data_IF_017426549829
#
_entry.id   IF_017426549829
#
_cell.length_a   1.000
_cell.length_b   1.000
_cell.length_c   1.000
_cell.angle_alpha   90.00
_cell.angle_beta   90.00
_cell.angle_gamma   90.00
#
_symmetry.space_group_name_H-M   'P 1'
#
loop_
_entity.id
_entity.type
_entity.pdbx_description
1 polymer ?
#
# COMPACT_ATOMS: atom_id res chain seq x y z
N UNK A 1 23.66 41.90 7.78
CA UNK A 1 24.36 40.76 8.03
C UNK A 1 22.79 39.95 8.84
N UNK A 2 21.84 39.16 7.99
CA UNK A 2 20.66 38.78 8.29
C UNK A 2 19.72 37.67 7.49
N UNK A 3 19.92 37.03 6.71
CA UNK A 3 19.13 36.26 6.12
C UNK A 3 20.04 34.81 5.39
N UNK A 4 20.99 34.81 4.89
CA UNK A 4 22.15 33.53 4.73
C UNK A 4 21.82 32.66 6.03
N UNK A 5 22.40 33.38 7.25
CA UNK A 5 22.64 32.62 8.42
C UNK A 5 21.26 32.14 9.14
N UNK A 6 20.29 32.49 8.80
CA UNK A 6 19.07 32.29 9.48
C UNK A 6 18.58 30.83 8.75
N UNK A 7 19.00 30.51 7.29
CA UNK A 7 17.83 29.72 6.36
C UNK A 7 19.23 28.12 6.38
N UNK A 8 20.48 28.89 6.73
CA UNK A 8 21.80 27.70 7.33
C UNK A 8 21.71 27.20 8.64
N UNK A 9 21.24 28.27 10.01
CA UNK A 9 20.47 27.63 11.25
C UNK A 9 19.38 26.66 11.05
N UNK A 10 18.49 27.38 10.39
CA UNK A 10 16.77 26.45 10.03
C UNK A 10 17.29 24.92 9.59
N UNK A 11 18.32 24.68 8.52
CA UNK A 11 18.53 23.60 7.38
C UNK A 11 19.74 22.55 8.49
N UNK A 12 20.07 23.24 9.45
CA UNK A 12 21.35 22.59 10.24
C UNK A 12 20.81 22.03 11.31
N UNK A 13 19.73 22.82 11.75
CA UNK A 13 18.61 22.29 12.68
C UNK A 13 17.97 20.92 12.13
N UNK A 14 16.98 21.30 11.28
CA UNK A 14 16.14 20.25 10.91
C UNK A 14 16.93 18.80 10.01
N UNK A 15 18.27 18.46 10.06
CA UNK A 15 18.60 17.62 9.24
C UNK A 15 19.19 16.42 10.75
N UNK A 16 19.77 17.42 11.85
CA UNK A 16 20.42 16.76 12.67
C UNK A 16 18.99 16.42 14.14
N UNK A 17 18.03 17.01 14.26
CA UNK A 17 16.95 16.40 14.80
C UNK A 17 15.73 15.63 14.07
N UNK A 18 15.78 15.69 12.77
CA UNK A 18 14.91 15.03 11.97
C UNK A 18 15.76 13.26 11.85
N UNK A 19 17.34 13.51 12.12
CA UNK A 19 17.88 12.38 12.13
C UNK A 19 17.94 11.51 13.70
N UNK A 20 17.61 12.47 15.03
CA UNK A 20 17.07 12.20 16.42
C UNK A 20 15.45 11.51 16.05
N UNK A 21 14.83 12.07 15.45
CA UNK A 21 13.48 11.91 15.44
C UNK A 21 12.94 10.37 14.60
N UNK A 22 13.69 10.56 13.41
CA UNK A 22 14.23 8.75 12.85
C UNK A 22 14.77 7.84 13.70
N UNK A 23 15.26 8.37 14.31
CA UNK A 23 16.29 7.35 15.80
C UNK A 23 15.19 7.08 17.02
N UNK A 24 14.00 7.61 17.30
CA UNK A 24 13.57 7.61 18.02
C UNK A 24 11.90 6.81 17.40
N UNK A 25 12.33 6.40 15.71
CA UNK A 25 10.91 5.32 15.06
C UNK A 25 11.82 4.09 14.92
N UNK A 26 13.31 3.96 15.86
CA UNK A 26 14.10 2.75 15.40
C UNK A 26 13.37 1.25 16.40
N UNK A 27 12.60 1.81 17.40
CA UNK A 27 11.78 -0.01 17.91
C UNK A 27 10.68 0.01 17.06
N UNK A 28 10.41 0.90 16.15
CA UNK A 28 9.22 0.50 15.04
C UNK A 28 9.07 0.13 14.66
N UNK A 29 10.55 -0.05 14.07
CA UNK A 29 11.23 -0.41 12.56
C UNK A 29 10.40 -1.83 11.93
N UNK A 30 9.61 -2.90 12.81
CA UNK A 30 9.41 -4.38 12.81
C UNK A 30 8.27 -3.65 12.17
N UNK A 31 6.93 -2.86 12.79
CA UNK A 31 5.52 -2.76 12.44
C UNK A 31 5.61 -1.55 11.35
N UNK A 32 7.11 -0.48 11.13
CA UNK A 32 6.90 -0.04 9.88
C UNK A 32 7.05 -0.56 8.20
N UNK A 33 7.89 -1.67 8.84
CA UNK A 33 8.67 -2.66 7.52
C UNK A 33 7.39 -3.25 7.30
N UNK A 34 6.60 -4.14 8.31
CA UNK A 34 5.18 -4.95 7.83
C UNK A 34 4.38 -3.85 7.00
N UNK A 35 4.10 -2.70 7.86
CA UNK A 35 3.08 -1.57 7.16
C UNK A 35 3.51 -1.42 5.50
N UNK A 36 4.65 -0.79 5.30
CA UNK A 36 5.24 -0.94 4.15
C UNK A 36 4.81 -2.06 2.96
N UNK A 37 4.94 -3.37 3.58
CA UNK A 37 5.18 -4.39 2.89
C UNK A 37 3.39 -4.91 2.35
N UNK A 38 3.01 -4.73 3.55
CA UNK A 38 0.69 -4.74 3.10
C UNK A 38 0.65 -3.50 2.28
N UNK A 39 1.21 -2.02 2.36
CA UNK A 39 1.13 -1.01 1.44
C UNK A 39 1.48 -1.69 -0.08
N UNK A 40 2.24 -2.47 0.06
CA UNK A 40 2.80 -2.88 -1.28
C UNK A 40 1.83 -3.79 -2.02
N UNK A 41 1.62 -4.92 -1.24
CA UNK A 41 1.05 -6.02 -1.55
C UNK A 41 -0.69 -5.30 -1.85
N UNK A 42 -1.14 -4.31 -0.79
CA UNK A 42 -2.23 -4.20 -1.46
C UNK A 42 -2.57 -3.13 -2.73
N UNK A 43 -1.66 -2.52 -2.60
CA UNK A 43 -1.51 -1.93 -4.32
C UNK A 43 -1.25 -3.07 -5.46
N UNK A 44 -0.63 -3.81 -5.43
CA UNK A 44 -0.79 -4.85 -6.14
C UNK A 44 -2.31 -5.84 -6.73
N UNK A 45 -2.63 -5.93 -5.40
CA UNK A 45 -4.03 -6.43 -5.54
C UNK A 45 -4.99 -5.48 -6.08
N UNK A 46 -4.99 -4.47 -6.00
CA UNK A 46 -5.50 -3.16 -6.57
C UNK A 46 -5.77 -2.84 -8.12
N UNK A 47 -4.71 -3.81 -8.38
CA UNK A 47 -5.11 -3.64 -10.01
C UNK A 47 -5.50 -5.26 -10.65
N UNK A 48 -5.85 -5.74 -9.70
CA UNK A 48 -6.51 -7.34 -9.78
C UNK A 48 -7.53 -6.81 -10.70
N UNK A 49 -8.27 -6.32 -9.96
CA UNK A 49 -10.00 -5.96 -10.49
C UNK A 49 -9.70 -5.38 -12.07
N UNK A 50 -9.49 -4.14 -12.14
CA UNK A 50 -9.65 -3.73 -14.54
C UNK A 50 -8.53 -5.56 -15.03
N UNK A 51 -7.77 -6.00 -14.24
CA UNK A 51 -7.38 -7.23 -15.46
C UNK A 51 -8.27 -8.55 -15.54
N UNK A 52 -8.94 -8.73 -14.26
CA UNK A 52 -10.41 -9.72 -14.38
C UNK A 52 -11.82 -9.43 -14.70
N UNK A 53 -11.87 -8.06 -14.80
CA UNK A 53 -12.87 -7.62 -15.57
C UNK A 53 -12.70 -7.50 -16.80
N UNK A 54 -11.38 -7.25 -17.57
CA UNK A 54 -10.63 -7.56 -18.63
C UNK A 54 -10.83 -8.87 -19.01
N UNK A 55 -10.51 -9.70 -18.58
CA UNK A 55 -10.35 -11.60 -18.83
C UNK A 55 -12.16 -11.96 -19.50
N UNK A 56 -13.28 -11.26 -18.02
CA UNK A 56 -14.84 -11.34 -18.47
C UNK A 56 -15.03 -11.08 -19.89
N UNK A 57 -14.68 -9.82 -20.33
CA UNK A 57 -15.21 -8.81 -21.30
C UNK A 57 -14.86 -9.85 -22.62
N UNK A 58 -13.62 -10.25 -22.65
CA UNK A 58 -12.73 -10.31 -23.74
C UNK A 58 -12.76 -11.58 -24.35
N UNK A 59 -13.36 -12.59 -22.82
CA UNK A 59 -12.95 -14.61 -23.11
C UNK A 59 -14.47 -15.13 -22.33
N UNK A 60 -14.63 -14.49 -21.62
CA UNK A 60 -15.68 -15.31 -21.00
C UNK A 60 -17.28 -15.25 -21.49
N UNK A 61 -17.56 -13.43 -21.39
CA UNK A 61 -18.94 -13.10 -22.45
C UNK A 61 -19.38 -13.64 -23.35
N UNK A 62 -18.09 -13.16 -24.83
CA UNK A 62 -18.08 -14.17 -25.77
C UNK A 62 -18.36 -15.24 -26.43
N UNK A 63 -17.89 -16.29 -25.19
CA UNK A 63 -17.74 -17.66 -25.15
C UNK A 63 -19.03 -18.12 -24.99
N UNK A 64 -19.82 -17.48 -24.05
CA UNK A 64 -21.01 -17.55 -22.74
C UNK A 64 -20.30 -18.61 -22.58
N UNK A 65 -19.50 -18.98 -21.22
CA UNK A 65 -18.76 -19.62 -20.85
C UNK A 65 -19.23 -19.17 -19.51
N UNK A 66 -20.48 -19.83 -18.40
CA UNK A 66 -20.94 -19.43 -17.31
C UNK A 66 -19.70 -20.22 -16.56
N UNK A 67 -18.78 -21.07 -16.97
CA UNK A 67 -17.56 -21.59 -16.06
C UNK A 67 -16.93 -20.76 -16.04
N UNK A 68 -16.58 -19.91 -16.48
CA UNK A 68 -15.51 -19.29 -16.55
C UNK A 68 -15.51 -18.14 -15.62
N UNK A 69 -16.31 -17.45 -16.37
CA UNK A 69 -17.24 -16.30 -15.80
C UNK A 69 -17.44 -16.88 -14.11
N UNK A 70 -17.78 -18.04 -13.41
CA UNK A 70 -18.18 -18.11 -11.87
C UNK A 70 -16.65 -18.14 -11.46
N UNK A 71 -15.63 -18.61 -12.20
CA UNK A 71 -14.55 -18.88 -11.67
C UNK A 71 -13.67 -17.58 -11.50
N UNK A 72 -13.64 -16.81 -12.41
CA UNK A 72 -13.42 -14.87 -12.32
C UNK A 72 -14.18 -14.24 -11.14
N UNK A 73 -15.31 -14.83 -10.72
CA UNK A 73 -16.06 -14.03 -9.83
C UNK A 73 -15.49 -14.32 -8.38
N UNK A 74 -15.19 -16.03 -8.41
CA UNK A 74 -14.53 -16.04 -7.08
C UNK A 74 -13.17 -15.72 -6.85
N UNK A 75 -12.23 -15.94 -8.15
CA UNK A 75 -11.04 -14.95 -7.83
C UNK A 75 -11.27 -13.52 -7.27
N UNK A 76 -12.16 -12.79 -7.74
CA UNK A 76 -12.32 -11.52 -7.81
C UNK A 76 -12.36 -11.50 -5.95
N UNK A 77 -13.57 -12.41 -5.72
CA UNK A 77 -14.40 -12.09 -4.30
C UNK A 77 -12.68 -12.32 -3.27
N UNK A 78 -11.71 -13.51 -3.89
CA UNK A 78 -10.75 -13.72 -2.89
C UNK A 78 -9.61 -12.34 -2.82
N UNK A 79 -9.14 -11.74 -3.90
CA UNK A 79 -8.80 -10.57 -4.35
C UNK A 79 -9.65 -9.49 -3.55
N UNK A 80 -10.58 -9.24 -2.95
CA UNK A 80 -11.49 -8.61 -2.22
C UNK A 80 -10.69 -8.90 -0.64
N UNK A 81 -10.92 -9.51 -0.61
CA UNK A 81 -11.13 -10.61 0.81
C UNK A 81 -9.48 -10.20 1.13
N UNK A 82 -8.23 -10.43 0.10
CA UNK A 82 -7.05 -10.10 0.25
C UNK A 82 -6.58 -9.09 0.46
N UNK A 83 -7.23 -7.55 -0.29
CA UNK A 83 -7.08 -6.13 -0.21
C UNK A 83 -7.54 -5.48 1.14
N UNK A 84 -8.58 -6.55 1.43
CA UNK A 84 -8.95 -5.80 2.78
C UNK A 84 -8.49 -6.40 4.42
N UNK A 85 -8.01 -7.67 4.05
CA UNK A 85 -6.91 -7.95 5.24
C UNK A 85 -5.94 -7.07 5.57
N UNK A 86 -5.35 -6.90 3.93
CA UNK A 86 -3.83 -6.62 3.72
C UNK A 86 -4.14 -5.00 4.52
N UNK A 87 -5.06 -4.27 3.98
CA UNK A 87 -5.68 -2.64 4.57
C UNK A 87 -6.22 -2.60 6.59
N UNK A 88 -6.61 -3.76 6.63
CA UNK A 88 -6.78 -4.03 7.94
C UNK A 88 -6.07 -3.97 8.96
N UNK A 89 -4.46 -5.33 8.39
CA UNK A 89 -3.42 -5.21 9.06
C UNK A 89 -2.52 -3.85 9.00
N UNK A 90 -2.51 -3.08 8.01
CA UNK A 90 -1.54 -1.98 7.67
C UNK A 90 -2.52 -0.92 8.83
N UNK A 91 -3.80 -0.26 8.57
CA UNK A 91 -4.91 0.11 9.29
C UNK A 91 -4.55 0.06 11.22
N UNK A 92 -4.53 -1.19 11.20
CA UNK A 92 -4.31 -1.52 12.91
C UNK A 92 -2.76 -1.78 13.33
N UNK A 93 -1.83 -1.60 12.52
CA UNK A 93 0.08 -1.27 13.16
C UNK A 93 -0.25 0.26 12.73
N UNK A 94 -0.89 1.06 12.05
CA UNK A 94 -0.36 2.45 11.55
C UNK A 94 -1.20 3.08 13.18
N UNK A 95 -2.39 2.62 13.95
CA UNK A 95 -3.23 3.12 15.19
C UNK A 95 -2.47 2.69 16.39
N UNK A 96 -1.41 1.39 16.31
CA UNK A 96 -0.57 0.96 17.89
C UNK A 96 0.18 2.17 17.86
#
# INVERSE_FOLDING_TARGET
MSIHEEDVLGKAYDARLMRRLITYLRPYKPEVVLATAAIIGHSALELAPPFLVKLVIDRDIPARDAGGLSLIAVVYLAVLLGSFALDYVQTWLLQL
#
